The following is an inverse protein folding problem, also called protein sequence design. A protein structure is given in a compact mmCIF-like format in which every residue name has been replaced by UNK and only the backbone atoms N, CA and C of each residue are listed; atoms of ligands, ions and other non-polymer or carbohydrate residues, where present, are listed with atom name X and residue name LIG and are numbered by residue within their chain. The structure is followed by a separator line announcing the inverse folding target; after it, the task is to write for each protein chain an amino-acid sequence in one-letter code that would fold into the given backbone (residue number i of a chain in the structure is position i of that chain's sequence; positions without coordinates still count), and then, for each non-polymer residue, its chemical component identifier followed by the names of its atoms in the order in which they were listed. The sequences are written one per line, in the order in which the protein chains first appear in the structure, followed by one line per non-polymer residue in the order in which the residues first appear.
data_IF_075875434681
#
_entry.id   IF_075875434681
#
_cell.length_a   1.000
_cell.length_b   1.000
_cell.length_c   1.000
_cell.angle_alpha   90.00
_cell.angle_beta   90.00
_cell.angle_gamma   90.00
#
_symmetry.space_group_name_H-M   'P 1'
#
loop_
_entity.id
_entity.type
_entity.pdbx_description
1 polymer ?
#
# COMPACT_ATOMS: atom_id res chain seq x y z
N UNK A 1 22.72 6.32 -9.77
CA UNK A 1 21.26 5.88 -9.43
C UNK A 1 21.36 5.23 -7.87
N UNK A 2 21.76 5.84 -6.82
CA UNK A 2 22.14 5.21 -5.76
C UNK A 2 21.93 5.84 -4.40
N UNK A 3 21.01 6.93 -4.04
CA UNK A 3 20.59 7.43 -2.73
C UNK A 3 19.17 7.54 -2.61
N UNK A 4 18.25 7.68 -3.52
CA UNK A 4 16.98 7.52 -3.73
C UNK A 4 16.42 6.47 -2.85
N UNK A 5 16.95 5.24 -3.56
CA UNK A 5 16.42 4.06 -3.67
C UNK A 5 16.64 3.60 -2.06
N UNK A 6 18.39 4.17 -1.56
CA UNK A 6 18.27 3.55 0.23
C UNK A 6 17.53 4.25 1.03
N UNK A 7 17.57 5.58 1.13
CA UNK A 7 16.68 5.65 2.02
C UNK A 7 15.08 5.30 1.91
N UNK A 8 14.16 5.08 0.72
CA UNK A 8 13.00 4.71 0.61
C UNK A 8 12.87 3.23 1.14
N UNK A 9 13.94 2.27 0.76
CA UNK A 9 13.83 1.05 0.96
C UNK A 9 14.08 1.32 3.15
N UNK A 10 15.24 2.10 3.42
CA UNK A 10 14.99 2.03 4.79
C UNK A 10 14.17 2.65 5.46
N UNK A 11 13.32 3.41 4.94
CA UNK A 11 11.93 3.49 5.33
C UNK A 11 10.69 2.73 5.60
N UNK A 12 10.96 1.86 4.34
CA UNK A 12 9.81 0.70 3.92
C UNK A 12 10.15 -0.41 5.25
N UNK A 13 11.57 -0.66 5.69
CA UNK A 13 11.88 -1.38 6.40
C UNK A 13 11.02 -1.44 7.60
N UNK A 14 10.93 0.40 8.14
CA UNK A 14 10.65 -0.18 9.61
C UNK A 14 9.23 0.91 9.69
N UNK A 15 8.21 -0.31 9.33
CA UNK A 15 6.97 0.61 9.69
C UNK A 15 6.86 1.59 11.03
N UNK A 16 7.21 1.10 12.18
CA UNK A 16 7.18 2.10 13.27
C UNK A 16 7.50 3.20 12.68
N UNK A 17 8.08 3.64 12.26
CA UNK A 17 8.95 5.47 11.42
C UNK A 17 7.58 6.34 11.28
N UNK A 18 6.73 5.76 10.80
CA UNK A 18 4.99 5.95 10.26
C UNK A 18 4.47 6.80 11.45
N UNK A 19 4.50 5.87 12.78
CA UNK A 19 3.96 6.32 14.29
C UNK A 19 4.62 7.20 14.46
N UNK A 20 6.25 7.54 14.26
CA UNK A 20 7.19 8.32 14.85
C UNK A 20 6.66 9.58 13.80
N UNK A 21 6.94 9.86 12.76
CA UNK A 21 6.68 10.86 11.80
C UNK A 21 5.41 11.76 12.50
N UNK A 22 3.91 10.68 12.46
CA UNK A 22 2.44 11.49 12.59
C UNK A 22 2.95 12.12 13.66
N UNK A 23 3.46 11.05 15.14
CA UNK A 23 3.56 11.71 16.31
C UNK A 23 4.03 13.19 16.57
N UNK A 24 5.82 13.22 15.50
CA UNK A 24 6.07 14.45 15.54
C UNK A 24 5.72 15.75 14.67
N UNK A 25 4.76 15.25 13.52
CA UNK A 25 4.49 15.93 12.78
C UNK A 25 3.17 16.86 13.97
N UNK A 26 2.10 16.20 14.66
CA UNK A 26 1.27 16.55 15.08
C UNK A 26 1.90 17.38 16.34
N UNK A 27 2.99 16.69 17.08
CA UNK A 27 3.63 17.17 18.12
C UNK A 27 3.37 18.83 18.11
N UNK A 28 4.42 18.95 16.42
CA UNK A 28 5.14 20.09 16.56
C UNK A 28 3.75 20.91 15.60
N UNK A 29 3.55 20.70 15.43
CA UNK A 29 1.48 21.70 14.81
C UNK A 29 1.43 21.83 15.97
N UNK A 30 1.12 21.00 17.25
CA UNK A 30 0.46 21.22 18.48
C UNK A 30 1.32 22.42 19.48
N UNK A 31 2.20 22.10 18.88
CA UNK A 31 3.45 23.03 20.19
C UNK A 31 3.35 24.32 19.40
N UNK A 32 3.40 24.47 17.44
CA UNK A 32 3.07 25.75 17.25
C UNK A 32 1.97 26.54 17.23
N UNK A 33 0.66 25.74 17.60
CA UNK A 33 -0.44 26.34 17.91
C UNK A 33 -0.76 26.31 19.42
N UNK A 34 0.33 25.97 20.15
CA UNK A 34 0.16 26.77 21.79
C UNK A 34 1.24 27.47 21.75
N UNK A 35 2.13 27.84 21.24
CA UNK A 35 3.24 28.90 20.90
C UNK A 35 2.13 30.15 20.58
N UNK A 36 1.99 29.78 19.28
CA UNK A 36 0.94 31.61 18.83
C UNK A 36 -0.23 31.46 19.06
N UNK A 37 -1.01 30.69 19.40
CA UNK A 37 -2.40 30.83 20.16
C UNK A 37 -3.45 30.64 18.32
N UNK A 38 -2.87 30.55 17.66
CA UNK A 38 -3.21 30.57 16.16
C UNK A 38 -2.69 29.80 15.30
N UNK A 39 -3.39 29.24 13.94
CA UNK A 39 -2.88 27.96 13.13
C UNK A 39 -3.94 27.00 13.82
N UNK A 40 -4.88 26.94 14.46
CA UNK A 40 -6.16 25.98 14.06
C UNK A 40 -7.26 26.51 13.57
N UNK A 41 -7.12 26.18 12.69
CA UNK A 41 -7.55 25.77 11.28
C UNK A 41 -9.18 25.42 11.48
N UNK A 42 -9.10 24.37 12.11
CA UNK A 42 -10.33 23.18 12.12
C UNK A 42 -11.04 23.90 13.02
N UNK A 43 -10.59 25.19 13.65
CA UNK A 43 -11.40 25.79 15.00
C UNK A 43 -12.20 26.88 14.43
N UNK A 44 -11.84 27.49 13.10
CA UNK A 44 -12.59 28.41 12.43
C UNK A 44 -13.56 27.99 11.70
N UNK A 45 -13.90 26.26 11.87
CA UNK A 45 -15.22 25.97 10.86
C UNK A 45 -16.12 25.24 11.83
N UNK A 46 -17.19 25.40 11.56
CA UNK A 46 -18.56 25.00 12.40
C UNK A 46 -18.97 23.47 13.01
N UNK A 47 -18.90 22.86 13.84
CA UNK A 47 -19.03 21.73 13.94
C UNK A 47 -19.86 20.70 12.70
N UNK A 48 -20.81 21.14 12.43
CA UNK A 48 -21.34 20.32 11.46
C UNK A 48 -20.40 20.10 10.26
N UNK A 49 -19.60 21.28 9.41
CA UNK A 49 -19.15 21.14 8.58
C UNK A 49 -17.41 20.36 8.55
N UNK A 50 -17.42 20.20 10.24
CA UNK A 50 -15.94 19.60 10.82
C UNK A 50 -16.52 17.77 10.68
N UNK A 51 -17.87 17.97 11.43
CA UNK A 51 -18.18 16.06 11.19
C UNK A 51 -18.38 15.35 9.38
N UNK A 52 -19.08 16.38 8.72
CA UNK A 52 -19.22 15.96 7.11
C UNK A 52 -17.72 16.18 6.85
N UNK A 53 -16.43 16.77 6.85
CA UNK A 53 -15.10 16.42 6.65
C UNK A 53 -14.69 14.79 7.27
N UNK A 54 -14.65 15.04 8.36
CA UNK A 54 -14.42 13.43 8.95
C UNK A 54 -14.96 12.18 8.48
N UNK A 55 -16.55 12.17 8.29
CA UNK A 55 -17.03 11.48 7.71
C UNK A 55 -16.47 11.15 5.73
N UNK A 56 -16.31 12.12 5.34
CA UNK A 56 -15.57 12.25 3.99
C UNK A 56 -14.26 11.72 4.15
N UNK A 57 -13.70 11.93 5.22
CA UNK A 57 -12.19 11.07 5.50
C UNK A 57 -12.40 9.75 5.75
N UNK A 58 -13.38 9.22 6.79
CA UNK A 58 -13.41 7.90 6.80
C UNK A 58 -13.68 7.05 5.95
N UNK A 59 -14.77 7.59 4.94
CA UNK A 59 -15.18 6.59 3.70
C UNK A 59 -13.74 7.06 2.45
N UNK A 60 -12.77 8.04 2.63
CA UNK A 60 -11.59 7.83 1.76
C UNK A 60 -10.46 7.10 2.03
N UNK A 61 -10.57 6.74 3.74
CA UNK A 61 -9.28 5.84 4.11
C UNK A 61 -9.83 4.31 4.03
N UNK A 62 -10.71 4.22 4.24
CA UNK A 62 -12.00 2.83 3.93
C UNK A 62 -11.69 2.25 2.41
N UNK A 63 -11.86 3.60 1.79
CA UNK A 63 -12.00 2.73 -0.02
C UNK A 63 -10.27 2.34 -0.54
N UNK A 64 -9.42 3.62 0.33
CA UNK A 64 -7.89 2.79 0.11
C UNK A 64 -7.89 1.51 0.49
N UNK A 65 -8.63 1.43 2.06
CA UNK A 65 -8.12 -0.27 2.62
C UNK A 65 -8.75 -1.63 2.08
N UNK A 66 -9.65 -0.53 1.40
CA UNK A 66 -10.17 -1.87 0.49
C UNK A 66 -9.70 -2.49 -1.19
N UNK A 67 -9.35 -0.90 -1.48
CA UNK A 67 -7.63 -1.37 -2.92
C UNK A 67 -7.02 -1.84 -1.99
N UNK A 68 -6.62 -1.69 -0.96
CA UNK A 68 -4.82 -2.50 -0.51
C UNK A 68 -5.51 -4.10 -0.40
N UNK A 69 -6.73 -4.32 0.17
CA UNK A 69 -6.86 -5.78 0.67
C UNK A 69 -7.10 -6.47 -1.03
N UNK A 70 -7.38 -5.50 -2.30
CA UNK A 70 -7.92 -6.34 -3.25
C UNK A 70 -6.06 -6.72 -4.24
N UNK A 71 -5.47 -5.64 -3.99
CA UNK A 71 -4.20 -5.64 -4.67
C UNK A 71 -3.12 -6.69 -3.66
N UNK A 72 -3.52 -6.75 -2.58
CA UNK A 72 -3.21 -8.11 -1.70
C UNK A 72 -3.70 -9.31 -2.44
N UNK A 73 -4.65 -9.35 -2.58
CA UNK A 73 -5.57 -10.67 -3.10
C UNK A 73 -4.59 -10.68 -5.01
N UNK A 74 -4.71 -10.20 -5.62
CA UNK A 74 -4.55 -9.84 -6.68
C UNK A 74 -2.57 -10.30 -6.67
N UNK A 75 -1.93 -10.33 -5.39
CA UNK A 75 -0.53 -10.42 -5.55
C UNK A 75 -0.32 -11.77 -5.33
N UNK A 76 -1.22 -12.21 -4.24
CA UNK A 76 -1.26 -13.86 -4.00
C UNK A 76 -1.73 -14.69 -4.77
N UNK A 77 -2.57 -14.00 -5.98
CA UNK A 77 -2.99 -15.24 -7.16
C UNK A 77 -2.43 -15.77 -8.05
N UNK A 78 -0.90 -14.18 -8.45
CA UNK A 78 0.24 -14.19 -8.95
C UNK A 78 0.97 -16.21 -9.25
N UNK A 79 1.30 -16.57 -10.20
CA UNK A 79 2.36 -17.68 -10.12
C UNK A 79 3.33 -17.85 -10.85
N UNK A 80 3.83 -16.69 -10.99
CA UNK A 80 5.45 -16.49 -11.70
C UNK A 80 6.52 -17.17 -10.78
N UNK A 81 7.38 -17.40 -11.55
CA UNK A 81 8.50 -18.04 -10.95
C UNK A 81 9.45 -17.34 -10.03
N UNK A 82 9.90 -16.21 -10.40
CA UNK A 82 10.63 -15.40 -9.63
C UNK A 82 9.58 -14.81 -8.27
N UNK A 83 8.64 -14.55 -8.73
CA UNK A 83 7.52 -13.79 -7.74
C UNK A 83 7.13 -15.08 -6.59
N UNK A 84 7.72 -16.51 -7.16
CA UNK A 84 7.42 -17.63 -6.07
C UNK A 84 9.02 -17.65 -5.28
N UNK A 85 9.88 -17.22 -6.15
CA UNK A 85 11.19 -17.47 -5.63
C UNK A 85 11.14 -16.50 -4.81
N UNK A 86 10.92 -14.99 -4.55
CA UNK A 86 10.85 -13.81 -4.03
C UNK A 86 9.57 -14.51 -2.65
N UNK A 87 8.74 -15.01 -2.53
CA UNK A 87 8.03 -15.68 -1.83
C UNK A 87 8.88 -16.46 -0.78
N UNK A 88 8.99 -17.77 -1.44
CA UNK A 88 10.27 -18.43 -0.83
C UNK A 88 11.17 -17.76 0.18
N UNK A 89 11.73 -16.96 -0.06
CA UNK A 89 12.96 -16.57 0.62
C UNK A 89 12.18 -15.29 1.83
N UNK A 90 11.29 -14.85 1.48
CA UNK A 90 10.71 -13.42 2.39
C UNK A 90 9.27 -13.86 2.47
N UNK A 91 8.57 -14.76 2.55
CA UNK A 91 7.07 -14.74 2.69
C UNK A 91 6.48 -14.17 4.21
N UNK A 92 8.12 -14.09 5.12
CA UNK A 92 7.71 -14.02 7.14
C UNK A 92 7.60 -12.78 6.62
N UNK A 93 8.96 -11.95 6.06
CA UNK A 93 8.72 -10.18 6.06
C UNK A 93 7.80 -9.61 5.50
N UNK A 94 7.24 -10.23 4.36
CA UNK A 94 6.35 -9.86 3.31
C UNK A 94 4.52 -9.82 4.38
N UNK A 95 4.36 -10.96 4.72
CA UNK A 95 3.13 -11.32 5.38
C UNK A 95 2.94 -10.08 6.30
N UNK A 96 4.34 -9.45 7.13
CA UNK A 96 4.54 -8.97 8.15
C UNK A 96 4.22 -7.29 7.57
N UNK A 97 4.84 -6.83 6.79
CA UNK A 97 4.56 -5.85 6.12
C UNK A 97 2.92 -5.35 5.68
N UNK A 98 2.39 -6.57 5.25
CA UNK A 98 1.31 -6.66 4.61
C UNK A 98 -0.14 -6.95 5.98
N UNK A 99 0.26 -7.07 6.91
CA UNK A 99 -0.77 -6.98 7.92
C UNK A 99 -0.47 -5.62 8.78
N UNK A 100 0.87 -5.39 8.79
CA UNK A 100 1.12 -4.31 9.83
C UNK A 100 0.50 -3.12 8.39
N UNK A 101 0.36 -3.12 7.28
CA UNK A 101 -0.17 -2.06 6.62
C UNK A 101 -1.62 -2.03 7.25
N UNK A 102 -2.48 -3.35 6.77
CA UNK A 102 -3.92 -3.33 7.02
C UNK A 102 -4.42 -2.76 8.52
N UNK A 103 -3.81 -3.74 9.31
CA UNK A 103 -3.75 -2.87 10.83
C UNK A 103 -3.71 -1.55 11.01
N UNK A 104 -2.81 -1.00 10.55
CA UNK A 104 -2.70 0.38 10.03
C UNK A 104 -4.15 1.30 9.47
N UNK A 105 -4.35 1.01 8.34
CA UNK A 105 -5.20 1.80 7.85
C UNK A 105 -6.69 1.26 8.38
N UNK A 106 -6.76 0.40 9.67
CA UNK A 106 -7.90 -0.36 10.57
C UNK A 106 -7.79 1.32 11.72
N UNK A 107 -6.37 0.84 12.10
CA UNK A 107 -6.22 1.87 13.21
C UNK A 107 -6.64 3.21 13.05
N UNK A 108 -6.36 3.69 11.06
CA UNK A 108 -6.68 5.20 11.07
C UNK A 108 -8.16 5.23 11.03
N UNK A 109 -8.96 4.22 10.70
CA UNK A 109 -10.31 4.32 10.16
C UNK A 109 -10.84 4.80 12.03
N UNK A 110 -10.38 3.69 12.39
CA UNK A 110 -10.95 3.41 14.05
C UNK A 110 -10.21 5.26 14.93
N UNK A 111 -9.95 5.76 14.58
CA UNK A 111 -9.23 7.10 14.95
C UNK A 111 -10.04 8.17 14.23
N UNK A 112 -10.57 8.15 13.16
CA UNK A 112 -11.37 8.89 12.74
C UNK A 112 -12.90 9.20 13.04
N UNK A 113 -13.05 7.70 13.38
CA UNK A 113 -14.15 6.99 13.72
C UNK A 113 -14.64 7.61 15.39
N UNK A 114 -13.60 7.52 16.19
CA UNK A 114 -13.03 8.21 17.25
C UNK A 114 -13.80 9.67 17.56
N UNK A 115 -12.77 10.54 16.40
CA UNK A 115 -12.81 11.76 16.05
C UNK A 115 -13.94 11.94 15.85
N UNK A 116 -15.08 11.51 14.92
CA UNK A 116 -16.43 12.00 14.64
C UNK A 116 -17.27 11.68 15.80
N UNK A 117 -17.41 10.56 16.32
CA UNK A 117 -18.20 10.65 17.50
C UNK A 117 -17.84 11.46 18.38
N UNK A 118 -16.84 11.42 19.17
CA UNK A 118 -16.04 12.54 20.08
C UNK A 118 -16.49 14.05 19.76
N UNK A 119 -17.00 15.00 18.73
CA UNK A 119 -16.24 16.27 18.15
C UNK A 119 -17.87 16.28 18.29
N UNK A 120 -18.23 17.29 19.36
CA UNK A 120 -19.37 18.40 19.91
C UNK A 120 -19.09 19.98 19.71
N UNK A 121 -20.23 20.60 20.01
CA UNK A 121 -20.05 21.98 19.59
C UNK A 121 -19.20 22.63 20.06
N UNK A 122 -18.38 22.36 21.11
CA UNK A 122 -17.36 23.16 22.11
C UNK A 122 -16.01 22.14 21.72
N UNK A 123 -15.96 21.29 20.94
CA UNK A 123 -14.58 20.61 21.01
C UNK A 123 -13.89 20.42 21.78
N UNK A 124 -14.34 19.76 23.53
CA UNK A 124 -13.72 19.68 24.74
C UNK A 124 -12.93 18.96 25.12
N UNK A 125 -12.59 18.24 24.02
CA UNK A 125 -11.19 16.84 23.88
C UNK A 125 -10.07 17.11 23.22
N UNK A 126 -10.04 18.72 22.05
CA UNK A 126 -9.40 18.71 21.27
C UNK A 126 -9.61 17.61 20.21
N UNK A 127 -10.33 17.11 19.64
CA UNK A 127 -10.60 16.14 18.85
C UNK A 127 -10.23 16.26 17.30
N UNK A 128 -10.52 17.43 17.41
CA UNK A 128 -9.45 17.96 15.78
C UNK A 128 -8.03 17.26 16.02
N UNK A 129 -7.34 17.61 17.13
CA UNK A 129 -5.84 16.71 16.72
C UNK A 129 -5.86 15.37 16.30
N UNK A 130 -6.72 14.50 17.16
CA UNK A 130 -6.99 13.31 16.81
C UNK A 130 -7.09 12.68 15.05
N UNK A 131 -8.16 14.00 14.89
CA UNK A 131 -8.55 13.69 13.00
C UNK A 131 -7.22 14.02 12.64
N UNK A 132 -6.13 15.34 12.84
CA UNK A 132 -5.12 15.41 12.21
C UNK A 132 -4.43 14.60 11.97
N UNK A 133 -4.18 14.09 12.99
CA UNK A 133 -3.03 12.92 13.36
C UNK A 133 -3.35 11.44 12.47
N UNK A 134 -4.31 11.28 12.47
CA UNK A 134 -5.32 10.09 11.53
C UNK A 134 -4.80 10.24 10.22
N UNK A 135 -5.12 11.34 9.43
CA UNK A 135 -4.91 11.94 8.67
C UNK A 135 -3.41 11.69 8.09
N UNK A 136 -2.77 12.16 8.69
CA UNK A 136 -0.88 12.48 8.20
C UNK A 136 -0.62 10.93 8.67
N UNK A 137 -1.08 9.64 9.67
CA UNK A 137 -0.92 8.18 9.72
C UNK A 137 -1.93 7.39 8.70
N UNK A 138 -2.71 7.94 7.73
CA UNK A 138 -3.31 7.33 6.66
C UNK A 138 -2.44 7.96 5.72
N UNK A 139 -1.96 9.08 5.28
CA UNK A 139 -1.29 9.46 4.36
C UNK A 139 -0.13 8.88 3.66
N UNK A 140 0.52 8.78 4.83
CA UNK A 140 2.03 8.11 4.85
C UNK A 140 1.49 6.52 5.05
N UNK A 141 0.55 5.85 5.68
CA UNK A 141 0.30 4.44 4.59
C UNK A 141 -0.14 4.29 3.53
N UNK A 142 -0.87 5.08 2.99
CA UNK A 142 -1.25 5.28 1.56
C UNK A 142 0.36 5.82 0.82
N UNK A 143 1.17 6.14 1.02
CA UNK A 143 2.45 6.41 0.74
C UNK A 143 2.85 5.40 0.31
N UNK A 144 3.24 4.52 1.48
CA UNK A 144 3.98 3.04 1.86
C UNK A 144 3.40 1.74 0.67
N UNK A 145 1.52 1.78 0.62
CA UNK A 145 1.11 1.45 -0.16
C UNK A 145 1.28 1.30 -1.54
N UNK A 146 1.35 2.58 -1.74
CA UNK A 146 1.75 3.03 -3.58
C UNK A 146 3.44 2.35 -3.54
N UNK A 147 4.18 2.64 -2.80
CA UNK A 147 5.74 2.16 -3.02
C UNK A 147 5.74 0.93 -3.01
N UNK A 148 4.88 -0.23 -2.41
CA UNK A 148 5.10 -1.64 -2.02
C UNK A 148 4.29 -1.78 -3.34
N UNK A 149 3.14 -1.58 -4.02
CA UNK A 149 2.27 -2.00 -5.01
C UNK A 149 3.55 -1.49 -6.49
N UNK A 150 4.40 -0.28 -6.60
CA UNK A 150 5.51 -0.28 -7.39
C UNK A 150 6.50 -1.06 -7.45
N UNK A 151 6.99 -1.94 -6.34
CA UNK A 151 7.82 -2.58 -6.43
C UNK A 151 7.58 -4.04 -7.21
N UNK A 152 6.18 -4.32 -6.55
CA UNK A 152 5.62 -5.66 -6.83
C UNK A 152 5.25 -5.65 -8.33
N UNK A 153 4.58 -4.74 -9.21
CA UNK A 153 4.73 -4.70 -10.67
C UNK A 153 6.33 -4.40 -11.09
N UNK A 154 6.96 -3.87 -11.02
CA UNK A 154 8.53 -3.85 -11.05
C UNK A 154 8.89 -5.29 -11.26
N UNK A 155 8.59 -6.13 -10.58
CA UNK A 155 8.63 -7.69 -10.31
C UNK A 155 8.24 -8.35 -11.25
N UNK A 156 7.07 -7.93 -11.57
CA UNK A 156 5.71 -8.90 -12.36
C UNK A 156 6.20 -8.16 -13.81
N UNK A 157 6.28 -7.22 -13.95
CA UNK A 157 7.21 -6.98 -15.58
C UNK A 157 8.28 -7.47 -15.77
N UNK A 158 9.20 -7.78 -14.66
CA UNK A 158 10.33 -8.46 -15.12
C UNK A 158 9.90 -9.89 -15.49
N UNK A 159 9.08 -10.39 -15.04
CA UNK A 159 8.57 -11.85 -15.20
C UNK A 159 8.20 -12.25 -16.53
N UNK A 160 7.33 -10.91 -16.69
CA UNK A 160 6.95 -11.19 -17.91
C UNK A 160 7.72 -11.30 -19.47
N UNK A 161 8.76 -10.36 -19.10
CA UNK A 161 9.90 -9.87 -20.39
C UNK A 161 10.83 -11.48 -20.90
N UNK A 162 10.70 -12.20 -19.36
CA UNK A 162 11.45 -13.40 -19.38
C UNK A 162 10.83 -14.35 -19.80
N UNK A 163 9.30 -15.18 -19.40
CA UNK A 163 8.41 -15.61 -20.24
C UNK A 163 8.54 -15.64 -21.66
N UNK A 164 8.55 -14.16 -22.09
CA UNK A 164 8.54 -14.02 -23.28
C UNK A 164 9.65 -14.09 -24.08
N UNK A 165 10.85 -14.56 -23.64
CA UNK A 165 12.20 -14.54 -24.08
C UNK A 165 12.55 -15.60 -23.74
N UNK A 166 11.78 -16.66 -22.89
CA UNK A 166 12.06 -17.95 -22.59
C UNK A 166 10.86 -19.29 -23.41
N UNK A 167 9.80 -18.34 -23.57
CA UNK A 167 9.41 -19.19 -24.75
C UNK A 167 10.03 -19.39 -26.30
N UNK A 168 10.89 -20.67 -25.93
CA UNK A 168 11.52 -21.43 -26.95
C UNK A 168 10.41 -21.66 -28.44
N UNK A 169 10.52 -20.62 -29.06
CA UNK A 169 10.00 -20.62 -30.27
C UNK A 169 9.94 -21.95 -30.95
N UNK A 170 8.94 -23.00 -31.14
CA UNK A 170 9.51 -23.90 -31.57
C UNK A 170 10.06 -23.89 -32.97
N UNK A 171 11.42 -24.82 -33.08
CA UNK A 171 11.94 -24.78 -34.01
C UNK A 171 11.07 -25.44 -35.26
N UNK A 172 10.50 -24.45 -36.42
CA UNK A 172 9.62 -25.35 -37.10
C UNK A 172 10.62 -26.59 -38.01
N UNK A 173 10.19 -27.88 -37.47
CA UNK A 173 11.01 -28.76 -38.25
C UNK A 173 10.81 -28.96 -39.24
N UNK A 174 11.34 -28.71 -40.44
CA UNK A 174 11.53 -28.80 -42.21
C UNK A 174 10.88 -30.55 -42.49
N UNK A 175 11.49 -31.31 -41.40
CA UNK A 175 11.14 -32.65 -42.09
C UNK A 175 10.01 -33.47 -41.12
N UNK A 176 9.35 -32.41 -40.38
CA UNK A 176 8.39 -33.05 -40.08
C UNK A 176 7.34 -34.05 -40.45
N UNK A 177 7.13 -33.30 -42.05
CA UNK A 177 6.08 -34.02 -42.74
C UNK A 177 6.34 -35.79 -43.34
N UNK A 178 8.52 -36.04 -43.54
CA UNK A 178 8.89 -36.44 -43.71
C UNK A 178 8.62 -38.03 -43.39
N UNK A 179 8.67 -37.33 -41.27
CA UNK A 179 8.82 -38.33 -40.22
C UNK A 179 7.75 -39.41 -40.07
N UNK A 180 6.32 -38.15 -40.65
CA UNK A 180 4.86 -38.61 -40.24
C UNK A 180 4.55 -39.56 -41.29
N UNK A 181 5.31 -39.39 -42.77
CA UNK A 181 5.06 -40.25 -43.48
C UNK A 181 5.22 -41.57 -43.58
N UNK A 182 7.15 -41.66 -43.51
CA UNK A 182 7.89 -42.75 -42.97
C UNK A 182 6.87 -43.68 -42.03
N UNK A 183 6.62 -43.07 -40.98
CA UNK A 183 5.73 -44.08 -39.92
C UNK A 183 4.14 -44.73 -40.44
N UNK A 184 3.71 -43.67 -41.65
CA UNK A 184 2.82 -44.32 -42.21
C UNK A 184 3.08 -45.59 -43.00
N UNK A 185 3.95 -45.45 -44.13
CA UNK A 185 4.38 -47.02 -44.44
C UNK A 185 5.30 -47.94 -44.00
N UNK A 186 5.33 -47.85 -42.45
CA UNK A 186 5.79 -49.03 -41.47
C UNK A 186 4.75 -50.15 -41.20
N UNK A 187 3.70 -49.77 -41.12
CA UNK A 187 2.52 -50.11 -40.03
C UNK A 187 1.51 -51.13 -41.39
N UNK A 188 2.50 -51.17 -42.71
CA UNK A 188 1.71 -51.77 -43.83
C UNK A 188 2.35 -53.27 -44.47
#
# INVERSE_FOLDING_TARGET
MGVRTSIIDKWADRTWVDYLIAVAVIGAHLATVRATRSGDWLTWIDSSQRTDMYGAAIGAVSAIGGLSAIAIAIYTSANGERLQAVRQQRRGELRRTWRSLLQGTALACGLLLTAFSLDRDADPFSVRFVFEYAMVFAAMRFARFIWLFDRIMAVSDADLVEEGSSAVVPVRDPNWLARRRSQYDSST
#
